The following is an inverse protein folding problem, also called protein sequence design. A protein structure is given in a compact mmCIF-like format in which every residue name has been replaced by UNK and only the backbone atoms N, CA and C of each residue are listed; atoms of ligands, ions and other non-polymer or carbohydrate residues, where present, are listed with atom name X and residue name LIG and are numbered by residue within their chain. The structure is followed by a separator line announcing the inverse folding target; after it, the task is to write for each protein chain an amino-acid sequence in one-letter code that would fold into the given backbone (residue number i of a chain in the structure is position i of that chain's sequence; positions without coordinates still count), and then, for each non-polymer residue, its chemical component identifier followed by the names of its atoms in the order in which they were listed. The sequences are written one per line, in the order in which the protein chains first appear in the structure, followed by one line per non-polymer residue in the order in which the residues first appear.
data_IF_336824265795
#
_entry.id   IF_336824265795
#
_cell.length_a   1.000
_cell.length_b   1.000
_cell.length_c   1.000
_cell.angle_alpha   90.00
_cell.angle_beta   90.00
_cell.angle_gamma   90.00
#
_symmetry.space_group_name_H-M   'P 1'
#
loop_
_entity.id
_entity.type
_entity.pdbx_description
1 polymer ?
#
# COMPACT_ATOMS: atom_id res chain seq x y z
N UNK A 1 -46.42 2.19 -8.44
CA UNK A 1 -45.66 0.86 -8.34
C UNK A 1 -45.73 0.37 -7.18
N UNK A 2 -46.08 -1.18 -7.57
CA UNK A 2 -46.62 -2.46 -7.06
C UNK A 2 -45.83 -2.53 -5.60
N UNK A 3 -46.67 -2.10 -4.55
CA UNK A 3 -45.47 -1.94 -3.12
C UNK A 3 -44.79 -2.77 -2.66
N UNK A 4 -44.82 -3.79 -3.58
CA UNK A 4 -44.02 -5.34 -2.77
C UNK A 4 -43.02 -4.92 -3.96
N UNK A 5 -42.74 -4.55 -4.97
CA UNK A 5 -41.67 -3.20 -5.75
C UNK A 5 -40.73 -3.11 -5.43
N UNK A 6 -41.22 -1.94 -4.33
CA UNK A 6 -40.55 -0.85 -3.74
C UNK A 6 -40.07 -1.29 -2.62
N UNK A 7 -40.75 -2.04 -1.78
CA UNK A 7 -40.34 -2.86 -0.22
C UNK A 7 -39.02 -3.76 -0.88
N UNK A 8 -39.26 -4.35 -2.38
CA UNK A 8 -37.79 -5.54 -2.51
C UNK A 8 -36.84 -4.63 -2.98
N UNK A 9 -36.86 -3.35 -3.34
CA UNK A 9 -35.48 -2.45 -3.83
C UNK A 9 -34.97 -1.86 -2.92
N UNK A 10 -35.66 -1.24 -1.53
CA UNK A 10 -35.38 -1.02 -0.42
C UNK A 10 -34.60 -2.63 0.45
N UNK A 11 -35.12 -3.39 0.34
CA UNK A 11 -34.01 -4.73 0.90
C UNK A 11 -32.76 -4.67 -0.06
N UNK A 12 -33.11 -4.79 -1.30
CA UNK A 12 -31.23 -4.94 -2.26
C UNK A 12 -30.57 -3.52 -1.95
N UNK A 13 -31.18 -2.48 -1.72
CA UNK A 13 -30.50 -1.34 -1.34
C UNK A 13 -29.74 -1.21 0.01
N UNK A 14 -30.33 -2.05 1.09
CA UNK A 14 -30.08 -2.34 2.47
C UNK A 14 -28.59 -3.23 2.70
N UNK A 15 -28.54 -3.90 1.83
CA UNK A 15 -27.74 -5.38 1.83
C UNK A 15 -26.79 -4.79 0.79
N UNK A 16 -26.72 -3.79 -0.52
CA UNK A 16 -26.07 -3.07 -0.75
C UNK A 16 -24.93 -2.60 0.03
N UNK A 17 -25.50 -1.79 0.82
CA UNK A 17 -25.38 -0.67 1.58
C UNK A 17 -24.28 -1.25 2.67
N UNK A 18 -24.77 -2.35 3.31
CA UNK A 18 -24.66 -3.62 4.37
C UNK A 18 -23.06 -3.99 4.13
N UNK A 19 -22.57 -4.42 2.76
CA UNK A 19 -22.16 -5.23 2.13
C UNK A 19 -20.98 -4.14 2.06
N UNK A 20 -21.22 -2.98 0.96
CA UNK A 20 -20.42 -2.15 0.66
C UNK A 20 -19.76 -1.82 1.45
N UNK A 21 -20.47 -0.87 2.98
CA UNK A 21 -19.84 -0.19 3.74
C UNK A 21 -19.20 -0.83 4.90
N UNK A 22 -18.94 -2.00 4.87
CA UNK A 22 -18.23 -3.14 5.72
C UNK A 22 -17.07 -3.95 5.08
N UNK A 23 -16.97 -3.53 3.92
CA UNK A 23 -15.18 -4.30 3.45
C UNK A 23 -14.42 -3.46 3.99
N UNK A 24 -13.49 -3.98 4.80
CA UNK A 24 -12.73 -3.58 5.63
C UNK A 24 -11.30 -2.76 4.41
N UNK A 25 -11.05 -1.42 4.58
CA UNK A 25 -10.19 -0.68 3.86
C UNK A 25 -8.82 -1.32 4.14
N UNK A 26 -9.18 -1.89 5.19
CA UNK A 26 -7.42 -3.20 5.49
C UNK A 26 -6.94 -4.03 4.51
N UNK A 27 -8.32 -4.26 3.21
CA UNK A 27 -7.38 -5.35 2.38
C UNK A 27 -7.23 -4.55 0.83
N UNK A 28 -7.59 -3.02 1.20
CA UNK A 28 -7.37 -1.81 0.01
C UNK A 28 -6.02 -1.14 0.22
N UNK A 29 -5.68 -0.87 2.02
CA UNK A 29 -4.59 -0.29 2.38
C UNK A 29 -3.47 -1.49 2.24
N UNK A 30 -2.58 -1.95 1.39
CA UNK A 30 -1.75 -2.80 1.04
C UNK A 30 -0.04 -2.22 2.41
N UNK A 31 -0.06 -2.51 2.95
CA UNK A 31 1.37 -2.16 3.69
C UNK A 31 2.77 -2.06 2.70
N UNK A 32 2.51 -0.64 2.32
CA UNK A 32 3.92 0.01 1.40
C UNK A 32 5.17 -0.14 2.49
N UNK A 33 6.18 -0.28 1.58
CA UNK A 33 7.67 0.08 2.27
C UNK A 33 8.23 0.71 0.87
N UNK A 34 8.47 1.72 0.98
CA UNK A 34 9.66 2.41 0.13
C UNK A 34 11.62 2.46 0.26
N UNK A 35 12.11 1.88 -0.19
CA UNK A 35 13.15 1.62 -0.37
C UNK A 35 13.94 2.77 -1.32
N UNK A 36 15.06 3.60 -0.61
CA UNK A 36 16.06 4.58 -1.31
C UNK A 36 17.10 4.45 -0.85
N UNK A 37 18.21 5.09 -2.46
CA UNK A 37 19.67 4.94 -2.00
C UNK A 37 19.92 5.81 -1.26
N UNK A 38 20.76 5.82 -0.46
CA UNK A 38 21.21 6.27 0.89
C UNK A 38 21.94 7.72 0.04
N UNK A 39 22.26 8.98 0.62
CA UNK A 39 23.03 9.71 0.14
C UNK A 39 24.35 10.00 -0.25
N UNK A 40 24.67 9.83 -1.18
CA UNK A 40 26.12 9.79 -1.96
C UNK A 40 26.68 7.65 -2.32
N UNK A 41 25.30 7.10 -2.31
CA UNK A 41 25.74 5.36 -2.13
C UNK A 41 25.75 4.77 -4.19
N UNK A 42 26.06 6.49 -4.93
CA UNK A 42 26.79 6.02 -6.04
C UNK A 42 27.98 6.12 -6.72
N UNK A 43 28.78 5.89 -5.42
CA UNK A 43 30.23 5.99 -5.48
C UNK A 43 30.19 4.34 -4.13
N UNK A 44 31.76 3.50 -4.59
CA UNK A 44 32.28 2.69 -4.12
C UNK A 44 32.36 3.25 -2.46
N UNK A 45 32.25 1.80 -1.41
CA UNK A 45 32.17 1.82 -0.40
C UNK A 45 30.81 2.01 0.77
N UNK A 46 29.38 2.55 0.06
CA UNK A 46 28.07 2.51 0.72
C UNK A 46 27.75 1.24 1.76
N UNK A 47 28.11 -0.14 1.09
CA UNK A 47 28.33 -1.25 1.80
C UNK A 47 28.78 -1.23 3.27
N UNK A 48 30.45 -0.49 3.63
CA UNK A 48 30.61 -0.57 4.62
C UNK A 48 30.17 0.61 5.73
N UNK A 49 29.48 1.23 5.39
CA UNK A 49 28.27 2.03 5.87
C UNK A 49 27.34 1.53 7.26
N UNK A 50 27.27 2.12 8.05
CA UNK A 50 26.43 1.43 8.80
C UNK A 50 24.73 1.54 8.84
N UNK A 51 24.41 2.94 7.74
CA UNK A 51 23.28 3.33 6.94
C UNK A 51 22.92 1.98 6.05
N UNK A 52 24.06 1.81 5.12
CA UNK A 52 24.27 1.25 4.25
C UNK A 52 23.60 1.46 2.62
N UNK A 53 23.59 0.82 1.41
CA UNK A 53 23.34 1.79 0.25
C UNK A 53 22.43 2.42 0.13
N UNK A 54 21.24 1.44 0.85
CA UNK A 54 19.67 1.68 0.78
C UNK A 54 18.95 1.92 2.23
N UNK A 55 17.79 2.63 1.91
CA UNK A 55 17.41 3.11 3.43
C UNK A 55 15.81 3.04 3.15
N UNK A 56 15.18 2.21 4.22
CA UNK A 56 15.76 1.64 5.50
C UNK A 56 16.75 0.48 4.61
N UNK A 57 17.85 -0.13 5.31
CA UNK A 57 18.67 -1.08 5.57
C UNK A 57 18.18 -2.22 5.31
N UNK A 58 17.11 -2.52 6.15
CA UNK A 58 16.22 -3.54 6.35
C UNK A 58 14.52 -3.23 6.61
N UNK A 59 13.52 -3.52 6.07
CA UNK A 59 12.48 -3.42 6.22
C UNK A 59 11.40 -4.87 6.20
N UNK A 60 10.61 -4.80 7.46
CA UNK A 60 9.45 -6.12 7.30
C UNK A 60 8.26 -5.57 6.51
N UNK A 61 7.95 -6.62 5.77
CA UNK A 61 6.63 -6.43 4.82
C UNK A 61 5.43 -7.73 4.80
N UNK A 62 4.50 -7.08 5.04
CA UNK A 62 3.66 -7.85 5.71
C UNK A 62 3.34 -8.83 4.39
N UNK A 63 2.43 -10.43 4.51
CA UNK A 63 2.07 -10.82 3.48
C UNK A 63 1.20 -10.18 2.52
N UNK A 64 1.24 -9.57 1.09
CA UNK A 64 0.50 -9.13 0.45
C UNK A 64 0.82 -7.86 0.19
N UNK A 65 2.17 -6.91 0.92
CA UNK A 65 2.58 -5.84 0.64
C UNK A 65 3.01 -5.64 -0.60
N UNK A 66 3.24 -3.94 -0.42
CA UNK A 66 3.99 -3.75 -1.90
C UNK A 66 5.68 -2.65 -1.70
N UNK A 67 6.70 -3.30 -2.47
CA UNK A 67 7.72 -2.90 -1.82
C UNK A 67 8.24 -2.05 -3.26
N UNK A 68 8.55 -0.47 -2.82
CA UNK A 68 8.69 0.50 -3.82
C UNK A 68 10.18 0.91 -3.97
N UNK A 69 10.71 0.41 -4.87
CA UNK A 69 12.06 1.10 -5.10
C UNK A 69 12.42 2.57 -5.47
N UNK A 70 12.25 3.18 -5.14
CA UNK A 70 12.68 4.54 -5.43
C UNK A 70 13.88 4.93 -5.93
N UNK A 71 14.85 5.51 -7.08
CA UNK A 71 15.90 5.85 -7.36
C UNK A 71 15.78 8.08 -7.15
N UNK A 72 16.20 8.29 -5.63
CA UNK A 72 16.09 9.64 -5.51
C UNK A 72 17.40 10.35 -5.68
N UNK A 73 18.83 9.60 -6.04
CA UNK A 73 19.61 10.02 -7.03
C UNK A 73 19.29 11.21 -7.90
N UNK A 74 20.17 12.17 -8.05
CA UNK A 74 20.36 13.06 -9.35
C UNK A 74 21.28 12.80 -9.91
N UNK A 75 22.17 11.77 -9.76
CA UNK A 75 22.97 11.19 -10.65
C UNK A 75 22.29 11.40 -12.20
N UNK A 76 22.81 11.81 -13.00
CA UNK A 76 22.74 11.86 -14.55
C UNK A 76 23.24 10.97 -15.24
#
# INVERSE_FOLDING_TARGET
MKTKAISSFFVLFAIVAGIGATTPAAFADHSEVTIVPAAGSGAPGCEETADGCYIPGTATVDVGGVVIMSNTDSAA
#
